data_IF_299892055961
#
_entry.id   IF_299892055961
#
_cell.length_a   1.000
_cell.length_b   1.000
_cell.length_c   1.000
_cell.angle_alpha   90.00
_cell.angle_beta   90.00
_cell.angle_gamma   90.00
#
_symmetry.space_group_name_H-M   'P 1'
#
loop_
_entity.id
_entity.type
_entity.pdbx_description
1 polymer ?
#
# COMPACT_ATOMS: atom_id res chain seq x y z
N UNK A 1 2.67 4.39 12.05
CA UNK A 1 2.55 3.81 11.17
C UNK A 1 3.34 3.65 9.92
N UNK A 2 3.61 2.44 9.20
CA UNK A 2 4.51 2.35 8.20
C UNK A 2 4.20 2.35 6.87
N UNK A 3 2.87 2.13 6.60
CA UNK A 3 2.14 1.93 5.43
C UNK A 3 0.78 2.75 5.54
N UNK A 4 0.28 3.49 4.14
CA UNK A 4 -1.36 3.56 4.54
C UNK A 4 -1.42 2.74 2.67
N UNK A 5 -3.36 2.50 3.31
CA UNK A 5 -3.30 1.67 2.27
C UNK A 5 -4.78 2.44 1.74
N UNK A 6 -5.14 3.16 0.96
CA UNK A 6 -6.51 3.57 0.09
C UNK A 6 -6.64 3.59 -1.48
N UNK A 7 -7.97 3.93 -1.51
CA UNK A 7 -8.32 3.77 -2.85
C UNK A 7 -7.85 5.22 -3.77
N UNK A 8 -7.83 6.09 -2.86
CA UNK A 8 -6.99 7.50 -3.38
C UNK A 8 -6.00 8.35 -2.59
N UNK A 9 -5.32 8.95 -2.92
CA UNK A 9 -4.51 10.25 -2.32
C UNK A 9 -4.99 11.20 -3.03
N UNK A 10 -5.31 12.38 -2.15
CA UNK A 10 -5.02 13.98 -2.53
C UNK A 10 -3.54 13.96 -2.53
N UNK A 11 -3.08 15.16 -3.76
CA UNK A 11 -1.07 14.84 -3.95
C UNK A 11 -0.40 15.65 -3.00
N UNK A 12 -1.19 16.74 -1.87
CA UNK A 12 -0.28 17.18 -0.52
C UNK A 12 -0.06 16.17 0.23
N UNK A 13 -1.02 15.21 0.69
CA UNK A 13 -1.53 14.69 1.35
C UNK A 13 -0.60 13.44 1.24
N UNK A 14 -0.43 12.40 0.23
CA UNK A 14 0.65 11.95 -0.34
C UNK A 14 1.95 11.98 0.16
N UNK A 15 2.44 13.36 -0.56
CA UNK A 15 3.94 14.11 -0.14
C UNK A 15 4.29 14.07 1.37
N UNK A 16 2.89 14.51 1.99
CA UNK A 16 3.39 14.73 3.59
C UNK A 16 3.88 13.09 4.07
N UNK A 17 2.69 11.84 3.78
CA UNK A 17 2.88 10.65 4.06
C UNK A 17 4.58 10.39 3.75
N UNK A 18 4.60 10.38 2.56
CA UNK A 18 6.46 10.20 1.91
C UNK A 18 7.51 10.87 2.70
N UNK A 19 7.59 11.70 3.13
CA UNK A 19 8.20 12.87 3.80
C UNK A 19 8.49 12.25 5.55
N UNK A 20 7.38 11.39 5.61
CA UNK A 20 7.37 11.14 7.25
C UNK A 20 7.76 9.58 6.86
N UNK A 21 8.52 9.16 6.22
CA UNK A 21 9.09 7.70 6.06
C UNK A 21 7.62 6.18 5.62
N UNK A 22 6.22 7.20 5.18
CA UNK A 22 5.09 5.95 5.18
C UNK A 22 4.96 6.27 3.79
N UNK A 23 5.07 4.67 3.25
CA UNK A 23 4.52 4.31 2.59
C UNK A 23 3.13 4.72 1.74
N UNK A 24 2.60 5.27 1.16
CA UNK A 24 1.43 5.19 0.21
C UNK A 24 0.98 4.42 -0.56
N UNK A 25 0.34 3.11 -0.66
CA UNK A 25 -0.46 2.28 -1.07
C UNK A 25 -1.89 2.37 -1.82
N UNK A 26 -2.13 2.14 -2.92
CA UNK A 26 -3.56 2.17 -3.59
C UNK A 26 -3.41 1.07 -4.28
N UNK A 27 -5.11 0.61 -4.30
CA UNK A 27 -5.83 -0.20 -4.95
C UNK A 27 -5.77 -0.19 -5.99
N UNK A 28 -6.39 -1.08 -7.20
CA UNK A 28 -6.22 -0.74 -8.29
C UNK A 28 -7.27 -0.11 -8.83
N UNK A 29 -7.13 0.43 -10.05
CA UNK A 29 -8.76 1.22 -10.86
C UNK A 29 -10.13 0.23 -10.16
N UNK A 30 -11.38 1.10 -9.11
CA UNK A 30 -12.68 0.01 -9.42
C UNK A 30 -12.04 -0.70 -8.21
N UNK A 31 -10.93 -1.19 -7.53
CA UNK A 31 -10.87 -1.92 -6.14
C UNK A 31 -10.52 -1.20 -5.22
N UNK A 32 -11.55 -2.09 -4.41
CA UNK A 32 -11.05 -1.33 -2.75
C UNK A 32 -11.18 -2.51 -1.59
N UNK A 33 -11.58 -2.42 -0.46
CA UNK A 33 -10.76 -3.23 1.08
C UNK A 33 -12.50 -4.36 0.60
N UNK A 34 -13.48 -3.79 0.28
CA UNK A 34 -14.60 -4.96 0.67
C UNK A 34 -14.47 -5.50 -0.59
N UNK A 35 -14.26 -5.77 -2.10
CA UNK A 35 -13.22 -6.17 -2.99
C UNK A 35 -12.89 -7.36 -2.69
N UNK A 36 -12.30 -7.12 -1.95
CA UNK A 36 -10.78 -8.51 -1.34
C UNK A 36 -11.64 -8.87 0.39
N UNK A 37 -12.57 -8.63 0.75
CA UNK A 37 -13.41 -8.59 2.34
C UNK A 37 -12.35 -8.40 3.04
N UNK A 38 -11.74 -7.59 3.39
CA UNK A 38 -10.83 -6.79 4.26
C UNK A 38 -11.98 -6.43 5.63
N UNK A 39 -11.12 -6.50 6.77
CA UNK A 39 -12.78 -6.66 7.89
C UNK A 39 -11.55 -5.31 8.65
N UNK A 40 -10.34 -4.76 8.04
CA UNK A 40 -9.26 -4.30 9.09
C UNK A 40 -8.81 -4.95 10.17
N UNK A 41 -9.40 -5.62 10.75
CA UNK A 41 -8.19 -6.74 11.24
C UNK A 41 -7.29 -7.51 10.80
N UNK A 42 -7.04 -7.66 9.49
CA UNK A 42 -6.39 -8.56 9.19
C UNK A 42 -4.83 -8.27 9.49
N UNK A 43 -3.78 -9.27 8.97
CA UNK A 43 -2.23 -8.87 9.65
C UNK A 43 -1.83 -8.45 8.20
N UNK A 44 -1.67 -7.55 8.07
CA UNK A 44 -0.73 -6.92 6.61
C UNK A 44 0.77 -7.15 6.52
N UNK A 45 1.27 -8.19 5.10
CA UNK A 45 2.62 -8.16 5.13
C UNK A 45 2.81 -7.93 3.90
N UNK A 46 3.60 -6.37 3.95
CA UNK A 46 3.93 -5.86 2.95
C UNK A 46 5.35 -6.37 2.76
N UNK A 47 6.09 -6.54 1.43
CA UNK A 47 7.30 -7.25 0.99
C UNK A 47 7.95 -5.86 0.52
N UNK A 48 8.63 -5.01 1.35
CA UNK A 48 9.17 -3.47 0.93
C UNK A 48 10.65 -4.39 0.97
N UNK A 49 11.01 -4.15 -0.08
CA UNK A 49 12.62 -4.49 -0.61
C UNK A 49 12.95 -2.56 -0.78
N UNK A 50 13.97 -2.71 -1.01
CA UNK A 50 15.14 -1.61 -0.79
C UNK A 50 14.87 -1.01 -2.15
N UNK A 51 14.34 -1.56 -3.23
CA UNK A 51 14.14 -1.03 -4.50
C UNK A 51 12.97 -0.72 -4.51
N UNK A 52 11.82 -0.21 -4.26
CA UNK A 52 10.99 -0.32 -4.47
C UNK A 52 10.64 0.80 -5.52
N UNK A 53 10.21 0.44 -6.81
CA UNK A 53 10.15 1.30 -7.53
C UNK A 53 9.19 2.29 -8.03
N UNK A 54 9.16 3.65 -8.34
CA UNK A 54 7.44 4.24 -8.85
C UNK A 54 6.80 3.60 -9.12
N UNK A 55 5.41 3.96 -8.98
CA UNK A 55 4.13 3.52 -9.27
C UNK A 55 4.60 1.86 -9.98
N UNK A 56 5.21 0.81 -9.13
CA UNK A 56 5.27 -0.72 -8.98
C UNK A 56 3.92 -0.99 -8.28
N UNK A 57 3.83 -2.09 -8.61
CA UNK A 57 2.47 -2.88 -7.79
C UNK A 57 3.47 -3.79 -7.30
N UNK A 58 3.08 -3.73 -5.86
CA UNK A 58 3.26 -5.28 -5.03
C UNK A 58 2.20 -5.80 -4.64
N UNK A 59 2.50 -7.36 -3.94
CA UNK A 59 1.69 -8.39 -3.98
C UNK A 59 1.63 -8.06 -2.27
N UNK A 60 0.67 -7.52 -1.78
CA UNK A 60 0.49 -7.34 -0.10
C UNK A 60 -0.35 -8.58 0.53
N UNK A 61 0.14 -9.34 1.50
CA UNK A 61 -0.64 -10.10 1.97
C UNK A 61 -1.79 -9.58 3.02
N UNK A 62 -2.49 -10.04 3.35
CA UNK A 62 -3.49 -9.95 4.33
C UNK A 62 -4.11 -11.23 5.05
N UNK A 63 -3.50 -11.69 6.21
CA UNK A 63 -3.92 -12.67 6.91
C UNK A 63 -4.88 -12.66 8.12
N UNK A 64 -6.36 -13.03 7.95
CA UNK A 64 -7.77 -13.26 8.52
C UNK A 64 -7.16 -13.60 9.97
N UNK A 65 -8.02 -13.95 10.88
CA UNK A 65 -7.82 -14.27 12.23
C UNK A 65 -8.16 -16.09 12.27
N UNK A 66 -8.55 -16.21 10.97
CA UNK A 66 -8.70 -17.51 11.28
C UNK A 66 -7.77 -18.24 10.23
N UNK A 67 -6.63 -17.73 9.80
CA UNK A 67 -5.33 -18.03 8.99
C UNK A 67 -5.72 -17.56 7.23
N UNK A 68 -6.62 -17.82 7.40
CA UNK A 68 -6.86 -17.37 5.52
C UNK A 68 -5.81 -16.21 4.87
N UNK A 69 -5.24 -16.50 4.17
CA UNK A 69 -4.55 -15.63 3.39
C UNK A 69 -4.68 -14.57 2.22
N UNK A 70 -4.91 -13.65 2.05
CA UNK A 70 -5.22 -13.41 1.00
C UNK A 70 -4.67 -12.23 0.19
N UNK A 71 -3.81 -12.71 -1.06
CA UNK A 71 -3.08 -11.62 -1.20
C UNK A 71 -3.70 -10.52 -2.40
N UNK A 72 -3.53 -8.97 -2.20
CA UNK A 72 -3.64 -8.28 -2.99
C UNK A 72 -2.77 -7.23 -3.73
N UNK A 73 -2.88 -6.86 -5.04
CA UNK A 73 -2.07 -6.43 -5.77
C UNK A 73 -2.56 -4.64 -5.05
N UNK A 74 -1.58 -4.49 -4.51
CA UNK A 74 -1.33 -2.71 -4.22
C UNK A 74 -0.51 -2.32 -5.21
N UNK A 75 -0.50 -0.87 -5.83
CA UNK A 75 0.57 0.05 -6.43
C UNK A 75 1.01 1.07 -5.27
N UNK A 76 2.54 0.84 -5.39
CA UNK A 76 2.94 2.02 -4.43
C UNK A 76 3.13 3.29 -5.19
N UNK A 77 2.66 4.59 -4.35
CA UNK A 77 2.02 5.15 -4.62
C UNK A 77 3.55 6.62 -4.66
N UNK A 78 4.37 6.17 -5.43
CA UNK A 78 5.70 7.12 -5.09
C UNK A 78 5.51 7.92 -6.86
N UNK A 79 5.90 8.81 -6.74
CA UNK A 79 5.32 9.75 -8.50
C UNK A 79 6.75 10.38 -8.91
N UNK A 80 7.50 10.11 -8.15
CA UNK A 80 9.11 10.56 -8.33
C UNK A 80 10.19 10.13 -7.99
N UNK A 81 11.68 9.64 -8.34
CA UNK A 81 12.54 8.99 -7.85
C UNK A 81 13.35 9.48 -7.08
N UNK A 82 12.68 10.19 -6.10
CA UNK A 82 13.49 11.56 -5.46
C UNK A 82 12.66 11.04 -4.13
N UNK A 83 11.27 10.25 -4.48
CA UNK A 83 10.29 10.15 -3.19
C UNK A 83 10.36 8.62 -2.55
N UNK A 84 11.68 7.93 -3.56
CA UNK A 84 12.46 6.34 -3.00
C UNK A 84 13.46 6.55 -2.07
N UNK A 85 13.86 8.16 -1.73
CA UNK A 85 15.57 7.88 -1.23
C UNK A 85 14.92 8.37 0.74
N UNK A 86 13.28 8.71 0.50
CA UNK A 86 12.87 9.14 1.84
C UNK A 86 12.41 8.43 2.67
#
# INVERSE_FOLDING_TARGET
VKAVIATSFERIHRSNLVGMGVLPLTFRDGEDADTYGLTGKEKFTIPIHDQVEPLAEIAVKAENESGDIVTIPLQVRLDTPVEVEY
#
